data_IF_573711918247
#
_entry.id   IF_573711918247
#
_cell.length_a   1.000
_cell.length_b   1.000
_cell.length_c   1.000
_cell.angle_alpha   90.00
_cell.angle_beta   90.00
_cell.angle_gamma   90.00
#
_symmetry.space_group_name_H-M   'P 1'
#
loop_
_entity.id
_entity.type
_entity.pdbx_description
1 polymer ?
#
# COMPACT_ATOMS: atom_id res chain seq x y z
N UNK A 1 -25.88 3.07 58.76
CA UNK A 1 -24.40 3.37 58.03
C UNK A 1 -24.57 2.99 56.44
N UNK A 2 -24.52 3.26 55.54
CA UNK A 2 -25.38 2.90 54.00
C UNK A 2 -23.60 3.37 52.84
N UNK A 3 -22.87 1.85 53.21
CA UNK A 3 -22.01 1.64 52.43
C UNK A 3 -22.24 1.48 50.48
N UNK A 4 -22.02 2.67 49.84
CA UNK A 4 -22.43 2.80 48.50
C UNK A 4 -21.00 2.37 47.81
N UNK A 5 -20.88 1.11 47.75
CA UNK A 5 -19.31 0.82 47.11
C UNK A 5 -19.94 1.16 45.24
N UNK A 6 -19.82 2.09 44.47
CA UNK A 6 -19.59 2.57 43.46
C UNK A 6 -18.47 1.07 42.56
N UNK A 7 -19.55 0.54 41.85
CA UNK A 7 -18.35 -0.53 41.10
C UNK A 7 -18.29 0.26 38.97
N UNK A 8 -17.59 1.00 38.93
CA UNK A 8 -17.06 1.61 37.93
C UNK A 8 -16.75 0.43 36.51
N UNK A 9 -18.15 0.02 36.20
CA UNK A 9 -18.18 -1.03 34.89
C UNK A 9 -17.12 -0.45 33.84
N UNK A 10 -16.08 -0.93 33.83
CA UNK A 10 -15.49 -0.48 32.14
C UNK A 10 -15.51 -1.22 31.56
N UNK A 11 -16.24 -0.57 30.66
CA UNK A 11 -17.23 -0.96 29.49
C UNK A 11 -15.96 -1.15 28.81
N UNK A 12 -14.86 -2.03 28.03
CA UNK A 12 -13.88 -2.33 26.93
C UNK A 12 -14.97 -2.31 25.87
N UNK A 13 -15.18 -1.55 24.98
CA UNK A 13 -15.63 -1.23 23.72
C UNK A 13 -14.56 -1.89 22.88
N UNK A 14 -14.48 -3.42 22.21
CA UNK A 14 -13.94 -3.78 21.38
C UNK A 14 -15.02 -3.59 20.79
N UNK A 15 -14.32 -2.44 19.27
CA UNK A 15 -15.57 -2.16 18.43
C UNK A 15 -14.58 -3.03 17.82
N UNK A 16 -15.46 -4.05 16.53
CA UNK A 16 -14.98 -5.04 15.60
C UNK A 16 -14.75 -3.74 14.72
N UNK A 17 -13.06 -3.04 14.49
CA UNK A 17 -12.74 -2.62 13.57
C UNK A 17 -13.22 -3.52 12.35
N UNK A 18 -14.15 -2.82 11.28
CA UNK A 18 -14.56 -3.46 10.00
C UNK A 18 -12.64 -3.81 9.27
N UNK A 19 -12.35 -4.64 9.23
CA UNK A 19 -11.13 -5.31 8.29
C UNK A 19 -11.39 -4.39 6.93
N UNK A 20 -10.70 -3.22 6.89
CA UNK A 20 -10.53 -2.00 5.77
C UNK A 20 -9.88 -3.37 4.68
N UNK A 21 -10.70 -3.02 3.07
CA UNK A 21 -10.69 -3.59 2.76
C UNK A 21 -9.61 -3.06 1.22
N UNK A 22 -8.67 -3.32 1.24
CA UNK A 22 -7.56 -2.42 0.50
C UNK A 22 -8.50 -2.26 -1.00
N UNK A 23 -8.63 -0.84 -1.33
CA UNK A 23 -9.22 -0.30 -2.58
C UNK A 23 -8.72 -0.30 -3.63
N UNK A 24 -8.38 -0.80 -4.77
CA UNK A 24 -7.77 -0.67 -5.80
C UNK A 24 -8.59 0.07 -7.00
N UNK A 25 -8.05 1.05 -7.61
CA UNK A 25 -8.58 1.00 -8.80
C UNK A 25 -7.53 1.27 -10.03
N UNK A 26 -7.61 0.15 -10.81
CA UNK A 26 -7.06 -0.43 -12.44
C UNK A 26 -6.98 1.46 -12.82
N UNK A 27 -5.97 1.92 -13.55
CA UNK A 27 -5.93 3.35 -14.45
C UNK A 27 -5.40 2.21 -15.71
N UNK A 28 -4.79 1.25 -15.95
CA UNK A 28 -3.93 1.06 -17.11
C UNK A 28 -4.28 -0.44 -16.63
N UNK A 29 -4.15 -1.05 -18.04
CA UNK A 29 -4.19 -2.64 -18.01
C UNK A 29 -3.24 -3.26 -19.21
N UNK A 30 -1.75 -3.85 -18.65
CA UNK A 30 -0.65 -4.13 -20.00
C UNK A 30 -0.95 -3.26 -21.17
N UNK A 31 -0.61 -2.01 -21.06
CA UNK A 31 -0.53 -1.25 -22.22
C UNK A 31 0.57 -1.56 -23.36
N UNK A 32 0.55 -1.30 -24.19
CA UNK A 32 1.39 -1.61 -25.13
C UNK A 32 2.14 -0.64 -26.17
N UNK A 33 0.94 0.62 -26.17
CA UNK A 33 1.27 1.41 -27.15
C UNK A 33 1.23 2.94 -26.02
N UNK A 34 1.93 3.43 -26.49
CA UNK A 34 1.82 5.21 -26.00
C UNK A 34 0.75 5.95 -26.38
N UNK A 35 0.59 7.09 -25.96
CA UNK A 35 -0.49 8.02 -26.16
C UNK A 35 -0.60 8.83 -27.59
N UNK A 36 0.20 8.57 -28.63
CA UNK A 36 0.93 8.68 -29.72
C UNK A 36 1.14 7.57 -30.90
N UNK A 37 0.55 6.20 -29.86
CA UNK A 37 -0.06 4.75 -30.75
C UNK A 37 1.60 4.32 -31.41
N UNK A 38 2.44 4.94 -30.39
CA UNK A 38 3.53 3.74 -30.68
C UNK A 38 3.69 2.89 -29.56
N UNK A 39 4.80 1.85 -30.04
CA UNK A 39 5.15 0.43 -29.03
C UNK A 39 6.15 1.29 -28.41
N UNK A 40 5.75 1.10 -27.11
CA UNK A 40 6.50 1.05 -25.63
C UNK A 40 7.42 0.08 -25.90
N UNK A 41 8.81 0.11 -25.28
CA UNK A 41 9.94 -0.66 -25.83
C UNK A 41 10.64 -0.45 -24.00
N UNK A 42 10.83 -1.65 -24.01
CA UNK A 42 11.78 -1.54 -22.13
C UNK A 42 13.15 -1.88 -23.18
N UNK A 43 14.40 -1.99 -22.34
CA UNK A 43 15.28 -2.46 -22.86
C UNK A 43 16.11 -3.56 -23.17
N UNK A 44 15.77 -4.46 -22.69
CA UNK A 44 16.03 -5.68 -22.09
C UNK A 44 14.81 -7.36 -22.72
N UNK A 45 13.37 -6.70 -22.34
CA UNK A 45 12.14 -7.98 -22.29
C UNK A 45 11.23 -7.21 -23.12
N UNK A 46 10.39 -8.06 -23.49
CA UNK A 46 9.65 -7.86 -24.83
C UNK A 46 8.28 -9.12 -24.46
N UNK A 47 7.00 -8.45 -25.04
CA UNK A 47 6.54 -7.43 -25.23
C UNK A 47 6.45 -6.28 -23.65
N UNK A 48 6.97 -5.41 -24.13
CA UNK A 48 6.93 -3.80 -22.84
C UNK A 48 5.10 -4.12 -23.12
N UNK A 49 5.06 -4.24 -21.59
CA UNK A 49 3.81 -3.87 -21.28
C UNK A 49 3.65 -2.89 -19.46
N UNK A 50 3.00 -1.48 -19.43
CA UNK A 50 2.49 -0.94 -18.52
C UNK A 50 1.54 -1.04 -17.44
N UNK A 51 1.26 -1.19 -16.30
CA UNK A 51 -0.18 -1.20 -15.76
C UNK A 51 0.29 -0.57 -14.62
N UNK A 52 -0.87 0.49 -14.10
CA UNK A 52 -1.02 0.97 -13.21
C UNK A 52 -2.10 0.97 -12.53
N UNK A 53 -2.34 1.57 -10.97
CA UNK A 53 -3.34 1.21 -10.20
C UNK A 53 -3.34 2.28 -9.17
N UNK A 54 -4.72 2.66 -8.74
CA UNK A 54 -3.97 3.64 -7.28
C UNK A 54 -5.00 2.81 -6.55
N UNK A 55 -4.15 2.86 -5.19
CA UNK A 55 -4.22 2.22 -3.89
C UNK A 55 -4.87 2.97 -2.99
N UNK A 56 -5.87 3.13 -2.19
CA UNK A 56 -5.93 3.50 -0.94
C UNK A 56 -5.59 3.12 0.53
N UNK A 57 -5.14 2.61 0.89
CA UNK A 57 -5.36 2.12 2.28
C UNK A 57 -5.44 3.11 3.40
N UNK A 58 -6.69 2.40 4.39
CA UNK A 58 -6.61 2.90 5.64
C UNK A 58 -5.84 2.65 6.36
N UNK A 59 -5.32 3.71 7.99
CA UNK A 59 -4.53 3.72 8.56
C UNK A 59 -4.34 2.54 9.45
N UNK A 60 -3.12 1.56 8.91
CA UNK A 60 -2.92 -0.02 9.43
C UNK A 60 -3.32 -0.85 8.46
N UNK A 61 -3.38 -0.67 7.30
CA UNK A 61 -3.81 -1.51 6.04
C UNK A 61 -2.46 -2.01 6.09
N UNK A 62 -2.16 -2.69 5.44
CA UNK A 62 -1.07 -3.63 4.80
C UNK A 62 -1.96 -4.69 3.73
N UNK A 63 -0.39 -4.07 2.75
CA UNK A 63 -0.38 -4.86 0.99
C UNK A 63 0.01 -6.61 1.46
N UNK A 64 0.51 -7.04 2.57
CA UNK A 64 1.76 -7.92 2.90
C UNK A 64 2.64 -7.83 1.71
N UNK A 65 3.68 -8.94 2.22
CA UNK A 65 4.73 -9.65 1.22
C UNK A 65 4.02 -9.87 0.05
N UNK A 66 5.04 -9.38 -0.77
CA UNK A 66 4.93 -9.45 -2.35
C UNK A 66 6.04 -8.85 -3.25
N UNK A 67 6.14 -9.31 -4.30
CA UNK A 67 7.65 -8.90 -4.66
C UNK A 67 7.21 -8.21 -6.56
N UNK A 68 7.45 -6.68 -6.64
CA UNK A 68 7.30 -6.24 -7.83
C UNK A 68 8.46 -6.86 -8.85
N UNK A 69 8.42 -6.80 -10.55
CA UNK A 69 9.35 -7.23 -10.66
C UNK A 69 10.32 -5.98 -11.61
N UNK A 70 9.28 -4.57 -11.20
CA UNK A 70 10.19 -2.92 -12.02
C UNK A 70 9.58 -2.73 -10.42
N UNK A 71 9.96 -2.05 -9.25
CA UNK A 71 9.35 -1.00 -8.65
C UNK A 71 9.22 0.83 -9.04
N UNK A 72 8.16 0.90 -8.70
CA UNK A 72 7.51 2.37 -8.58
C UNK A 72 6.27 2.75 -7.95
N UNK A 73 6.37 3.47 -6.70
CA UNK A 73 5.67 3.97 -5.86
C UNK A 73 5.59 5.35 -5.71
N UNK A 74 4.21 6.32 -6.05
CA UNK A 74 4.34 7.22 -5.91
C UNK A 74 3.35 7.77 -4.73
N UNK A 75 3.60 8.65 -3.73
CA UNK A 75 2.49 8.62 -2.33
C UNK A 75 1.53 10.09 -3.18
N UNK A 76 0.56 9.36 -3.53
CA UNK A 76 -0.82 11.08 -3.17
C UNK A 76 -0.84 11.77 -1.96
N UNK A 77 -0.64 10.73 -1.56
CA UNK A 77 -1.63 11.70 0.36
C UNK A 77 -1.20 10.47 1.02
N UNK A 78 -1.05 10.91 2.40
CA UNK A 78 -0.50 10.71 3.36
C UNK A 78 0.89 10.59 3.67
N UNK A 79 1.44 9.33 4.38
CA UNK A 79 2.35 8.81 5.07
C UNK A 79 2.67 7.44 4.91
N UNK A 80 3.78 6.69 4.29
CA UNK A 80 3.56 5.25 3.95
C UNK A 80 4.79 4.72 4.65
N UNK A 81 4.71 3.43 4.89
CA UNK A 81 6.25 2.69 4.88
C UNK A 81 6.21 1.65 4.14
N UNK A 82 7.08 1.21 3.31
CA UNK A 82 7.24 -0.02 2.66
C UNK A 82 8.79 -0.55 3.41
N UNK A 83 8.14 -1.95 3.76
CA UNK A 83 9.42 -2.49 4.11
C UNK A 83 9.95 -3.41 3.35
N UNK A 84 11.26 -3.79 2.89
CA UNK A 84 11.65 -4.61 1.87
C UNK A 84 12.76 -5.16 2.58
N UNK A 85 13.06 -6.79 2.10
CA UNK A 85 14.21 -7.31 1.86
C UNK A 85 15.78 -6.84 1.03
N UNK A 86 16.98 -6.25 1.70
CA UNK A 86 17.85 -6.24 1.14
C UNK A 86 19.01 -7.62 1.23
N UNK A 87 19.02 -8.29 2.16
CA UNK A 87 19.70 -9.26 2.15
C UNK A 87 18.88 -10.82 2.78
N UNK A 88 19.11 -11.86 2.44
CA UNK A 88 18.41 -13.00 2.95
C UNK A 88 18.03 -12.96 4.35
N UNK A 89 16.96 -12.65 4.60
CA UNK A 89 16.02 -12.69 6.21
C UNK A 89 16.35 -11.19 6.11
N UNK A 90 16.93 -10.18 5.95
CA UNK A 90 17.33 -8.75 6.68
C UNK A 90 16.78 -7.81 5.83
N UNK A 91 15.30 -7.17 6.48
CA UNK A 91 14.71 -6.42 6.23
C UNK A 91 14.83 -4.49 6.59
N UNK A 92 14.88 -4.21 5.69
CA UNK A 92 14.96 -2.28 5.79
C UNK A 92 13.72 -1.97 5.79
N UNK A 93 13.24 -0.19 6.37
CA UNK A 93 12.28 0.20 6.18
C UNK A 93 12.36 1.62 5.53
N UNK A 94 11.49 1.86 4.36
CA UNK A 94 11.66 3.57 3.87
C UNK A 94 9.96 3.94 4.23
N UNK A 95 10.17 5.55 5.09
CA UNK A 95 8.87 5.64 4.67
C UNK A 95 8.96 7.11 4.11
N UNK A 96 7.65 7.21 3.46
CA UNK A 96 7.71 8.61 2.36
C UNK A 96 6.48 8.87 2.47
N UNK A 97 6.90 10.17 1.91
CA UNK A 97 5.24 11.20 2.47
C UNK A 97 4.72 11.65 0.98
N UNK A 98 3.62 12.49 1.37
CA UNK A 98 2.87 13.04 0.04
C UNK A 98 4.11 13.48 -1.28
N UNK A 99 3.94 13.13 -2.31
CA UNK A 99 4.78 14.11 -3.73
C UNK A 99 5.85 13.33 -3.69
N UNK A 100 6.46 12.00 -2.80
CA UNK A 100 7.58 11.46 -2.67
C UNK A 100 7.45 9.88 -3.89
N UNK A 101 8.18 9.58 -4.28
CA UNK A 101 8.52 8.36 -4.81
C UNK A 101 9.56 7.36 -4.73
N UNK A 102 9.17 6.00 -4.34
CA UNK A 102 9.81 4.84 -3.82
C UNK A 102 10.12 3.90 -5.38
N UNK A 103 11.37 3.48 -5.41
CA UNK A 103 12.02 2.30 -5.90
C UNK A 103 12.44 1.05 -4.87
#
# INVERSE_FOLDING_TARGET
MKKIIVLTLIVLFYGCAKNPSLTTQKLLEAQRLNVLEQPIIYPTQQPAEVTSAIRVLQPGEETGWHKHMVPLHYLMEGTSTIEFEVDSGITDTHTFSKGEAWV
#
